data_IF_601040912098
#
_entry.id   IF_601040912098
#
_cell.length_a   1.000
_cell.length_b   1.000
_cell.length_c   1.000
_cell.angle_alpha   90.00
_cell.angle_beta   90.00
_cell.angle_gamma   90.00
#
_symmetry.space_group_name_H-M   'P 1'
#
loop_
_entity.id
_entity.type
_entity.pdbx_description
1 polymer ?
#
# COMPACT_ATOMS: atom_id res chain seq x y z
N UNK A 1 14.83 -20.42 -11.43
CA UNK A 1 15.14 -19.17 -11.91
C UNK A 1 14.19 -18.14 -12.86
N UNK A 2 14.04 -17.42 -12.16
CA UNK A 2 12.99 -16.34 -13.17
C UNK A 2 13.81 -15.02 -12.85
N UNK A 3 14.09 -14.41 -14.02
CA UNK A 3 14.89 -13.02 -14.22
C UNK A 3 14.06 -12.25 -13.15
N UNK A 4 14.15 -11.16 -12.53
CA UNK A 4 13.65 -10.17 -12.19
C UNK A 4 12.90 -9.08 -13.64
N UNK A 5 11.96 -9.07 -13.43
CA UNK A 5 10.94 -8.53 -14.23
C UNK A 5 11.01 -6.87 -13.44
N UNK A 6 11.79 -5.87 -14.25
CA UNK A 6 11.41 -4.63 -14.11
C UNK A 6 10.31 -4.73 -14.59
N UNK A 7 9.75 -4.90 -13.64
CA UNK A 7 8.29 -4.21 -14.98
C UNK A 7 8.22 -2.87 -14.56
N UNK A 8 8.59 -1.79 -15.74
CA UNK A 8 8.18 -0.49 -16.30
C UNK A 8 7.01 -0.89 -16.47
N UNK A 9 6.28 -0.24 -15.11
CA UNK A 9 5.03 0.03 -15.41
C UNK A 9 5.54 1.54 -14.32
N UNK A 10 4.39 2.57 -15.13
CA UNK A 10 4.91 3.64 -14.40
C UNK A 10 4.02 3.65 -12.50
N UNK A 11 4.02 4.32 -11.77
CA UNK A 11 3.78 4.43 -10.49
C UNK A 11 2.24 4.80 -10.63
N UNK A 12 1.65 5.57 -11.83
CA UNK A 12 0.59 5.87 -12.19
C UNK A 12 -0.55 4.84 -12.35
N UNK A 13 0.29 4.00 -13.41
CA UNK A 13 -0.33 2.81 -13.97
C UNK A 13 -0.21 1.36 -13.08
N UNK A 14 0.49 1.09 -11.91
CA UNK A 14 0.63 0.62 -11.13
C UNK A 14 -0.39 1.09 -9.85
N UNK A 15 -1.10 2.46 -9.76
CA UNK A 15 -2.15 2.69 -8.90
C UNK A 15 -3.31 2.47 -9.76
N UNK A 16 -3.43 2.70 -11.30
CA UNK A 16 -4.51 2.54 -11.58
C UNK A 16 -4.71 1.44 -11.53
N UNK A 17 -3.89 0.19 -11.69
CA UNK A 17 -4.19 -1.28 -11.75
C UNK A 17 -4.47 -2.05 -10.18
N UNK A 18 -3.94 -0.71 -9.54
CA UNK A 18 -4.64 -1.32 -8.08
C UNK A 18 -5.87 -1.18 -7.81
N UNK A 19 -6.35 0.13 -8.40
CA UNK A 19 -7.91 0.58 -8.45
C UNK A 19 -8.69 -0.50 -8.88
N UNK A 20 -8.52 -0.25 -10.22
CA UNK A 20 -9.57 -1.38 -10.89
C UNK A 20 -9.65 -2.46 -9.96
N UNK A 21 -8.23 -3.39 -9.37
CA UNK A 21 -8.42 -4.24 -8.81
C UNK A 21 -9.58 -4.29 -7.40
N UNK A 22 -9.53 -3.38 -6.60
CA UNK A 22 -9.76 -2.56 -5.81
C UNK A 22 -11.60 -2.65 -5.97
N UNK A 23 -11.93 -1.93 -7.15
CA UNK A 23 -13.04 -1.99 -7.54
C UNK A 23 -13.77 -2.90 -8.05
N UNK A 24 -12.91 -4.21 -8.88
CA UNK A 24 -13.52 -5.51 -9.00
C UNK A 24 -13.73 -6.31 -7.82
N UNK A 25 -12.87 -6.18 -7.13
CA UNK A 25 -13.50 -6.64 -5.27
C UNK A 25 -14.72 -6.02 -4.27
N UNK A 26 -15.23 -4.80 -5.02
CA UNK A 26 -16.73 -4.36 -4.37
C UNK A 26 -16.30 -3.00 -3.60
N UNK A 27 -14.82 -2.29 -3.87
CA UNK A 27 -14.68 -0.88 -3.48
C UNK A 27 -15.60 0.08 -4.26
N UNK A 28 -15.40 0.84 -3.30
CA UNK A 28 -16.06 1.96 -4.34
C UNK A 28 -15.12 3.22 -4.31
N UNK A 29 -14.59 3.03 -5.49
CA UNK A 29 -13.53 3.68 -6.02
C UNK A 29 -13.24 3.84 -7.31
N UNK A 30 -12.75 5.37 -7.73
CA UNK A 30 -12.92 5.60 -9.38
C UNK A 30 -11.50 4.91 -9.95
N UNK A 31 -12.27 4.46 -11.55
CA UNK A 31 -10.56 3.55 -12.07
C UNK A 31 -9.57 4.34 -12.60
N UNK A 32 -9.85 5.66 -12.38
CA UNK A 32 -9.32 6.82 -13.19
C UNK A 32 -8.65 7.36 -12.05
N UNK A 33 -7.06 7.73 -11.94
CA UNK A 33 -6.16 8.23 -11.87
C UNK A 33 -6.72 9.88 -10.89
N UNK A 34 -6.70 10.62 -10.04
CA UNK A 34 -6.99 11.56 -9.30
C UNK A 34 -5.81 12.71 -9.82
N UNK A 35 -6.78 13.58 -10.50
CA UNK A 35 -5.88 15.18 -10.74
C UNK A 35 -4.70 15.67 -9.50
N UNK A 36 -5.05 15.29 -8.21
CA UNK A 36 -4.16 15.32 -7.12
C UNK A 36 -2.62 14.60 -7.28
N UNK A 37 -2.90 13.88 -8.16
CA UNK A 37 -1.59 12.97 -8.16
C UNK A 37 -1.12 11.70 -7.24
N UNK A 38 -0.11 11.11 -7.55
CA UNK A 38 -0.26 10.01 -6.50
C UNK A 38 -0.21 9.79 -5.59
N UNK A 39 -0.19 11.11 -4.85
CA UNK A 39 -0.19 11.04 -3.32
C UNK A 39 -2.04 10.85 -2.87
N UNK A 40 -2.73 11.37 -3.69
CA UNK A 40 -4.32 11.66 -3.40
C UNK A 40 -4.52 10.07 -4.01
N UNK A 41 -4.21 9.39 -4.79
CA UNK A 41 -4.75 7.99 -5.50
C UNK A 41 -4.40 7.00 -4.60
N UNK A 42 -2.73 7.04 -3.79
CA UNK A 42 -2.45 5.99 -2.50
C UNK A 42 -3.74 6.51 -1.14
N UNK A 43 -3.88 7.73 -1.05
CA UNK A 43 -5.02 7.68 0.12
C UNK A 43 -6.36 7.21 -0.53
N UNK A 44 -6.93 7.25 -1.39
CA UNK A 44 -8.18 6.72 -1.71
C UNK A 44 -7.86 5.28 -1.66
N UNK A 45 -6.80 4.68 -2.17
CA UNK A 45 -6.29 3.28 -2.43
C UNK A 45 -6.51 3.00 -1.14
N UNK A 46 -5.94 3.73 -0.14
CA UNK A 46 -5.87 3.02 1.51
C UNK A 46 -6.83 3.18 2.14
N UNK A 47 -7.62 3.86 2.03
CA UNK A 47 -9.15 4.05 2.03
C UNK A 47 -10.65 2.59 1.50
N UNK A 48 -9.90 2.49 0.34
CA UNK A 48 -10.95 1.38 -0.05
C UNK A 48 -10.36 -0.21 -0.04
N UNK A 49 -9.06 -0.28 0.50
CA UNK A 49 -8.63 -1.69 0.97
C UNK A 49 -9.14 -2.43 1.57
N UNK A 50 -10.14 -1.81 2.44
CA UNK A 50 -11.12 -3.06 3.42
C UNK A 50 -11.90 -3.95 2.53
N UNK A 51 -12.02 -4.04 1.67
CA UNK A 51 -12.68 -5.08 0.95
C UNK A 51 -11.75 -6.06 0.37
N UNK A 52 -10.41 -6.09 0.21
CA UNK A 52 -9.15 -6.72 0.46
C UNK A 52 -8.63 -7.32 1.50
N UNK A 53 -8.68 -6.87 2.41
CA UNK A 53 -8.51 -7.29 4.16
C UNK A 53 -9.66 -8.55 4.51
N UNK A 54 -10.60 -8.72 3.94
CA UNK A 54 -11.65 -9.74 3.93
C UNK A 54 -11.04 -11.35 2.64
N UNK A 55 -10.49 -11.01 2.27
CA UNK A 55 -9.73 -11.94 1.52
C UNK A 55 -8.80 -12.70 1.43
N UNK A 56 -8.30 -14.02 0.96
CA UNK A 56 -7.13 -14.69 1.74
C UNK A 56 -5.93 -14.23 1.87
N UNK A 57 -4.92 -14.73 2.84
CA UNK A 57 -3.74 -14.00 3.16
C UNK A 57 -2.81 -13.83 1.92
N UNK A 58 -2.47 -14.61 0.94
CA UNK A 58 -2.02 -13.99 -0.26
C UNK A 58 -2.48 -13.20 -0.87
N UNK A 59 -3.44 -12.75 -1.06
CA UNK A 59 -3.82 -11.62 -2.06
C UNK A 59 -4.12 -10.37 -1.01
N UNK A 60 -4.11 -10.47 0.23
CA UNK A 60 -3.75 -9.40 1.00
C UNK A 60 -2.33 -8.99 1.31
N UNK A 61 -1.35 -9.94 1.44
CA UNK A 61 0.21 -9.81 1.01
C UNK A 61 0.51 -8.74 -0.22
N UNK A 62 -0.04 -9.59 -1.27
CA UNK A 62 -0.10 -8.90 -2.76
C UNK A 62 -0.50 -7.72 -2.72
N UNK A 63 -1.40 -6.99 -2.52
CA UNK A 63 -2.47 -6.26 -2.43
C UNK A 63 -0.92 -4.62 -1.56
N UNK A 64 -1.20 -4.85 -0.38
CA UNK A 64 -0.11 -4.34 0.87
C UNK A 64 1.18 -4.46 0.29
N UNK A 65 1.77 -5.01 -0.31
CA UNK A 65 3.07 -5.03 -1.02
C UNK A 65 3.04 -3.70 -2.10
N UNK A 66 2.16 -3.87 -2.93
CA UNK A 66 1.95 -3.11 -4.29
C UNK A 66 1.85 -1.40 -3.74
N UNK A 67 0.64 -1.38 -2.15
CA UNK A 67 0.57 0.18 -1.39
C UNK A 67 2.32 0.15 -0.91
N UNK A 68 2.98 -0.76 -0.52
CA UNK A 68 4.05 -0.08 0.23
C UNK A 68 5.16 0.36 -0.73
N UNK A 69 4.88 -0.33 -1.82
CA UNK A 69 6.10 -0.41 -2.74
C UNK A 69 5.88 1.21 -3.84
N UNK A 70 4.34 1.58 -3.54
CA UNK A 70 4.07 2.97 -4.04
C UNK A 70 4.33 4.45 -2.82
N UNK A 71 4.02 4.04 -1.73
CA UNK A 71 4.19 4.60 -0.68
C UNK A 71 6.01 4.94 -0.62
N UNK A 72 7.14 3.97 -0.66
CA UNK A 72 8.15 4.49 -0.87
C UNK A 72 8.64 5.26 -2.25
N UNK A 73 8.18 5.62 -3.31
CA UNK A 73 8.22 6.46 -4.16
C UNK A 73 7.80 8.21 -3.63
N UNK A 74 7.30 8.47 -2.44
CA UNK A 74 6.85 9.68 -2.31
C UNK A 74 7.90 10.32 -1.30
N UNK A 75 7.35 11.43 -1.45
CA UNK A 75 8.14 12.43 0.04
C UNK A 75 7.74 11.82 1.39
N UNK A 76 8.74 12.48 1.33
CA UNK A 76 8.77 11.91 3.08
C UNK A 76 7.64 12.52 4.14
N UNK A 77 7.18 13.54 2.99
CA UNK A 77 5.97 14.53 4.75
C UNK A 77 5.27 13.99 3.99
N UNK A 78 4.66 13.81 2.39
CA UNK A 78 3.89 12.93 2.49
C UNK A 78 3.47 11.19 2.81
N UNK A 79 4.48 10.86 3.06
CA UNK A 79 4.54 9.15 3.45
C UNK A 79 4.27 9.00 4.50
N UNK A 80 4.67 10.02 5.44
CA UNK A 80 4.22 9.59 7.45
C UNK A 80 2.66 9.41 7.20
N UNK A 81 1.94 10.54 6.94
CA UNK A 81 0.67 10.68 7.11
C UNK A 81 -0.16 9.24 6.41
N UNK A 82 0.29 8.96 5.34
CA UNK A 82 -0.57 7.74 4.49
C UNK A 82 -0.16 6.33 5.15
N UNK A 83 1.07 6.46 5.67
CA UNK A 83 2.11 5.09 7.03
C UNK A 83 0.58 4.82 8.31
N UNK A 84 0.62 5.83 8.76
CA UNK A 84 -0.05 6.04 10.07
C UNK A 84 -1.65 5.49 9.12
N UNK A 85 -2.13 6.35 8.43
CA UNK A 85 -3.22 5.99 8.05
C UNK A 85 -3.55 3.97 7.89
N UNK A 86 -2.93 3.77 7.15
CA UNK A 86 -2.35 2.25 6.45
C UNK A 86 -2.38 1.16 7.98
N UNK A 87 -2.24 1.73 9.14
CA UNK A 87 -1.35 1.76 10.36
C UNK A 87 -3.02 1.23 10.82
N UNK A 88 -3.46 2.60 10.83
CA UNK A 88 -4.44 2.41 11.44
C UNK A 88 -6.03 1.70 11.39
N UNK A 89 -6.26 1.41 9.43
CA UNK A 89 -6.45 0.14 9.35
C UNK A 89 -6.37 -1.14 9.55
N UNK A 90 -5.03 -1.38 8.94
CA UNK A 90 -4.49 -2.84 9.81
C UNK A 90 -4.99 -3.26 11.62
N UNK A 91 -4.71 -1.92 11.98
CA UNK A 91 -5.22 -2.26 13.60
C UNK A 91 -6.58 -2.13 13.62
N UNK A 92 -7.63 -1.52 13.24
CA UNK A 92 -8.77 -1.31 13.11
C UNK A 92 -9.33 -2.47 12.60
N UNK A 93 -8.83 -3.15 11.78
CA UNK A 93 -9.59 -4.66 11.07
C UNK A 93 -9.13 -5.74 12.25
N UNK A 94 -10.55 -5.97 12.46
CA UNK A 94 -10.29 -6.91 13.84
C UNK A 94 -11.06 -8.31 13.49
N UNK A 95 -11.75 -8.41 12.18
CA UNK A 95 -12.75 -9.81 12.02
C UNK A 95 -11.72 -10.63 11.51
N UNK A 96 -11.18 -11.63 12.22
CA UNK A 96 -10.70 -12.79 12.03
C UNK A 96 -9.22 -12.95 12.70
N UNK A 97 -8.61 -13.97 13.28
CA UNK A 97 -7.70 -14.13 13.62
C UNK A 97 -6.38 -14.06 13.16
N UNK A 98 -5.89 -13.22 12.71
CA UNK A 98 -4.70 -13.23 11.92
C UNK A 98 -3.51 -11.95 12.28
N UNK A 99 -2.90 -12.14 13.64
CA UNK A 99 -2.48 -11.31 13.77
C UNK A 99 -1.00 -11.42 13.35
N UNK A 100 -0.40 -12.48 13.09
CA UNK A 100 0.79 -12.71 12.43
C UNK A 100 1.13 -12.06 11.10
N UNK A 101 -0.18 -12.22 10.16
CA UNK A 101 0.11 -11.27 9.13
C UNK A 101 0.01 -9.55 9.14
N UNK A 102 -0.74 -9.29 10.15
CA UNK A 102 -0.76 -7.51 10.52
C UNK A 102 1.25 -7.57 11.21
N UNK A 103 1.80 -8.27 11.81
CA UNK A 103 2.93 -8.33 12.36
C UNK A 103 3.68 -8.12 10.89
N UNK A 104 3.73 -9.32 10.06
CA UNK A 104 4.14 -9.24 9.06
C UNK A 104 4.22 -8.12 8.14
N UNK A 105 2.96 -7.74 7.96
CA UNK A 105 2.79 -6.12 6.85
C UNK A 105 3.65 -5.17 7.38
N UNK A 106 3.37 -5.26 9.07
CA UNK A 106 4.05 -3.85 9.68
C UNK A 106 5.48 -3.83 9.66
N UNK A 107 6.20 -5.43 9.86
CA UNK A 107 7.68 -5.63 9.83
C UNK A 107 7.75 -5.26 8.33
N UNK A 108 7.43 -5.70 7.14
CA UNK A 108 7.77 -5.43 5.46
C UNK A 108 7.48 -3.65 5.31
N UNK A 109 6.73 -2.85 6.21
CA UNK A 109 6.33 -1.54 5.80
C UNK A 109 7.45 -1.01 7.38
N UNK A 110 7.86 -1.26 8.13
CA UNK A 110 8.75 -0.43 9.25
C UNK A 110 10.51 -0.72 8.68
N UNK A 111 10.78 -1.86 7.99
CA UNK A 111 12.15 -2.40 7.93
C UNK A 111 11.95 -1.76 6.47
N UNK A 112 11.08 -1.23 5.56
CA UNK A 112 11.26 -0.41 4.21
C UNK A 112 11.18 1.16 4.67
N UNK A 113 10.44 1.34 5.50
CA UNK A 113 10.63 2.94 6.06
C UNK A 113 11.34 3.17 6.93
N UNK A 114 11.96 2.60 7.56
CA UNK A 114 13.09 2.74 8.68
C UNK A 114 14.99 3.46 7.56
N UNK A 115 14.74 2.81 6.71
CA UNK A 115 15.87 2.93 5.80
C UNK A 115 15.80 3.42 5.23
N UNK A 116 14.86 4.47 5.05
CA UNK A 116 14.51 6.05 4.61
C UNK A 116 15.01 6.98 5.66
N UNK A 117 14.22 6.73 6.33
CA UNK A 117 14.45 7.47 8.00
C UNK A 117 16.45 7.77 8.32
N UNK A 118 17.08 6.08 8.04
CA UNK A 118 18.46 6.13 8.48
C UNK A 118 18.89 7.12 7.40
N UNK A 119 19.03 7.28 6.22
CA UNK A 119 18.63 8.19 5.13
C UNK A 119 19.06 9.31 4.99
N UNK A 120 17.97 9.71 5.87
CA UNK A 120 17.79 11.48 6.11
C UNK A 120 18.20 12.26 7.42
N UNK A 121 19.06 11.60 7.87
CA UNK A 121 20.17 11.99 9.40
C UNK A 121 20.97 12.04 8.28
N UNK A 122 21.22 13.64 8.13
CA UNK A 122 22.86 14.02 8.07
C UNK A 122 23.73 13.56 9.37
N UNK A 123 24.89 12.87 9.61
CA UNK A 123 26.17 12.95 10.03
C UNK A 123 27.10 13.65 9.08
#
# INVERSE_FOLDING_TARGET
MSVPAFIDISEEDQAAELRAYLKSKGAEISEENSEGGLHVDLAQIIEACDVCLKEDDKDVESVMNSVVSLLLILEPDKQEALIESLCEKLVKFREGERPSLRLQLLENGFLTGISLLKKSTPF
#
